data_IF_632267497040
#
_entry.id   IF_632267497040
#
_cell.length_a   1.000
_cell.length_b   1.000
_cell.length_c   1.000
_cell.angle_alpha   90.00
_cell.angle_beta   90.00
_cell.angle_gamma   90.00
#
_symmetry.space_group_name_H-M   'P 1'
#
loop_
_entity.id
_entity.type
_entity.pdbx_description
1 polymer ?
#
# COMPACT_ATOMS: atom_id res chain seq x y z
N UNK A 1 23.39 40.74 -1.83
CA UNK A 1 23.85 40.07 -3.05
C UNK A 1 22.14 39.12 -3.58
N UNK A 2 22.15 39.66 -4.99
CA UNK A 2 20.64 39.37 -5.76
C UNK A 2 20.96 38.07 -6.21
N UNK A 3 19.68 38.05 -6.78
CA UNK A 3 19.44 36.53 -7.61
C UNK A 3 20.03 37.27 -9.07
N UNK A 4 19.32 35.77 -10.29
CA UNK A 4 18.54 34.62 -10.27
C UNK A 4 19.03 33.46 -11.54
N UNK A 5 18.12 32.53 -11.68
CA UNK A 5 17.90 31.99 -12.80
C UNK A 5 19.07 31.40 -14.10
N UNK A 6 18.71 30.16 -14.36
CA UNK A 6 18.06 29.49 -15.67
C UNK A 6 18.77 28.42 -15.87
N UNK A 7 18.00 27.42 -16.60
CA UNK A 7 17.55 26.25 -17.71
C UNK A 7 18.14 26.76 -18.60
N UNK A 8 18.58 25.87 -19.88
CA UNK A 8 17.89 24.98 -20.83
C UNK A 8 18.84 23.97 -21.57
N UNK A 9 17.88 23.32 -21.90
CA UNK A 9 17.72 22.39 -23.41
C UNK A 9 18.49 21.85 -23.56
N UNK A 10 17.77 20.10 -24.50
CA UNK A 10 18.58 19.17 -25.42
C UNK A 10 19.50 18.52 -25.81
N UNK A 11 19.58 17.30 -25.75
CA UNK A 11 18.69 16.21 -27.09
C UNK A 11 19.53 14.72 -26.67
N UNK A 12 18.67 13.75 -27.54
CA UNK A 12 18.99 12.70 -27.78
C UNK A 12 18.19 11.17 -27.54
N UNK A 13 16.89 11.34 -27.86
CA UNK A 13 16.68 10.08 -28.50
C UNK A 13 17.53 9.00 -29.02
N UNK A 14 16.63 7.63 -28.58
CA UNK A 14 17.39 6.10 -28.79
C UNK A 14 16.21 5.03 -28.73
N UNK A 15 15.19 4.96 -29.11
CA UNK A 15 14.17 4.16 -29.62
C UNK A 15 15.52 2.83 -30.21
N UNK A 16 14.72 1.49 -29.45
CA UNK A 16 15.02 0.23 -30.08
C UNK A 16 14.38 -1.27 -29.41
N UNK A 17 13.08 -1.24 -29.87
CA UNK A 17 12.85 -2.84 -30.19
C UNK A 17 13.52 -3.64 -30.79
N UNK A 18 13.20 -4.63 -30.57
CA UNK A 18 12.35 -5.53 -31.48
C UNK A 18 10.85 -6.74 -31.07
N UNK A 19 10.65 -6.31 -31.91
CA UNK A 19 9.30 -7.39 -32.45
C UNK A 19 9.81 -9.28 -32.50
N UNK A 20 8.23 -9.89 -32.05
CA UNK A 20 8.07 -10.59 -33.08
C UNK A 20 6.44 -11.42 -32.24
N UNK A 21 5.41 -11.31 -33.58
CA UNK A 21 4.16 -11.36 -33.32
C UNK A 21 3.58 -13.53 -33.62
N UNK A 22 2.66 -13.71 -33.89
CA UNK A 22 1.34 -13.83 -33.37
C UNK A 22 0.27 -14.55 -32.74
N UNK A 23 -0.95 -13.71 -32.62
CA UNK A 23 -2.20 -14.30 -32.62
C UNK A 23 -2.58 -13.61 -33.77
N UNK A 24 -3.12 -14.47 -34.73
CA UNK A 24 -4.20 -14.47 -35.37
C UNK A 24 -6.13 -14.41 -35.04
N UNK A 25 -6.76 -13.51 -34.98
CA UNK A 25 -8.06 -13.74 -35.18
C UNK A 25 -8.99 -12.64 -36.21
N UNK A 26 -9.36 -13.44 -37.52
CA UNK A 26 -9.75 -12.98 -38.79
C UNK A 26 -11.75 -11.99 -38.20
N UNK A 27 -11.53 -11.08 -39.12
CA UNK A 27 -12.42 -10.58 -39.80
C UNK A 27 -13.64 -10.31 -39.41
N UNK A 28 -14.27 -8.91 -39.75
CA UNK A 28 -15.32 -7.88 -40.01
C UNK A 28 -16.56 -8.59 -39.72
N UNK A 29 -16.92 -7.34 -38.56
CA UNK A 29 -18.39 -7.21 -39.05
C UNK A 29 -18.82 -5.73 -39.06
N UNK A 30 -19.04 -4.80 -39.62
CA UNK A 30 -18.92 -3.64 -39.77
C UNK A 30 -20.37 -3.33 -38.85
N UNK A 31 -20.44 -2.17 -37.84
CA UNK A 31 -20.95 -1.75 -37.02
C UNK A 31 -20.50 -0.24 -36.90
N UNK A 32 -21.16 0.52 -37.35
CA UNK A 32 -20.70 2.04 -37.21
C UNK A 32 -21.53 1.96 -36.02
N UNK A 33 -20.70 2.35 -34.71
CA UNK A 33 -21.55 3.10 -33.58
C UNK A 33 -21.56 4.56 -33.77
N UNK A 34 -23.49 4.33 -33.77
CA UNK A 34 -24.19 5.75 -33.76
C UNK A 34 -23.86 6.38 -33.01
N UNK A 35 -22.98 7.52 -33.33
CA UNK A 35 -22.39 8.79 -32.26
C UNK A 35 -23.97 9.51 -31.22
N UNK A 36 -24.58 8.64 -30.65
CA UNK A 36 -25.90 9.02 -29.66
C UNK A 36 -25.23 8.84 -28.55
N UNK A 37 -23.81 9.33 -27.88
CA UNK A 37 -23.28 9.51 -26.60
C UNK A 37 -24.51 10.50 -26.01
N UNK A 38 -25.45 9.88 -24.97
CA UNK A 38 -26.09 10.83 -24.32
C UNK A 38 -25.28 11.98 -23.85
N UNK A 39 -25.56 13.39 -24.00
CA UNK A 39 -24.65 14.96 -23.22
C UNK A 39 -24.35 14.15 -21.62
N UNK A 40 -22.98 13.99 -21.53
CA UNK A 40 -22.93 14.03 -20.05
C UNK A 40 -23.11 14.69 -19.76
N UNK A 41 -24.67 15.13 -19.22
CA UNK A 41 -24.88 16.44 -18.51
C UNK A 41 -24.33 15.85 -17.11
N UNK A 42 -23.14 17.33 -16.42
CA UNK A 42 -22.13 17.04 -15.25
C UNK A 42 -23.44 17.11 -14.25
N UNK A 43 -22.67 15.74 -13.19
CA UNK A 43 -23.01 15.77 -11.77
C UNK A 43 -24.08 16.82 -11.60
N UNK A 44 -23.21 18.43 -11.53
CA UNK A 44 -23.94 19.45 -10.99
C UNK A 44 -25.17 19.63 -11.22
N UNK A 45 -25.48 19.71 -13.26
CA UNK A 45 -26.74 20.12 -13.87
C UNK A 45 -28.01 18.49 -12.99
N UNK A 46 -27.47 17.74 -13.44
CA UNK A 46 -28.35 16.88 -13.10
C UNK A 46 -29.24 17.19 -11.59
N UNK A 47 -28.18 17.15 -10.56
CA UNK A 47 -28.71 17.66 -9.15
C UNK A 47 -29.69 18.51 -9.36
N UNK A 48 -29.46 19.71 -9.84
CA UNK A 48 -30.17 21.40 -10.26
C UNK A 48 -30.98 20.93 -10.61
N UNK A 49 -31.29 20.10 -11.55
CA UNK A 49 -32.27 19.62 -12.37
C UNK A 49 -33.13 18.94 -11.59
N UNK A 50 -33.31 18.08 -10.73
CA UNK A 50 -33.31 17.25 -9.20
C UNK A 50 -34.04 18.25 -8.26
N UNK A 51 -33.24 19.01 -7.82
CA UNK A 51 -33.94 19.99 -7.20
C UNK A 51 -34.90 20.72 -7.31
N UNK A 52 -34.92 21.10 -8.87
CA UNK A 52 -35.69 22.06 -9.46
C UNK A 52 -36.75 21.03 -9.64
N UNK A 53 -37.14 19.85 -10.17
CA UNK A 53 -38.25 18.93 -10.44
C UNK A 53 -39.24 18.64 -8.79
N UNK A 54 -38.35 18.11 -7.37
CA UNK A 54 -39.06 17.82 -6.60
C UNK A 54 -39.50 19.47 -6.15
N UNK A 55 -38.88 20.45 -6.40
CA UNK A 55 -39.24 21.59 -6.11
C UNK A 55 -40.81 22.56 -7.00
N UNK A 56 -40.97 22.55 -7.79
CA UNK A 56 -41.62 23.09 -8.66
C UNK A 56 -43.16 21.98 -9.26
N UNK A 57 -42.77 20.92 -9.18
CA UNK A 57 -44.05 19.50 -9.51
C UNK A 57 -45.20 19.77 -8.37
N UNK A 58 -44.74 19.48 -6.85
CA UNK A 58 -45.62 19.82 -6.15
C UNK A 58 -46.91 21.06 -6.17
N UNK A 59 -46.48 21.83 -7.07
CA UNK A 59 -46.98 23.39 -7.32
C UNK A 59 -47.58 23.87 -8.82
N UNK A 60 -47.49 22.94 -9.59
CA UNK A 60 -48.15 22.43 -10.59
C UNK A 60 -49.74 23.39 -10.73
N UNK A 61 -50.62 22.22 -10.27
CA UNK A 61 -51.68 22.10 -9.94
C UNK A 61 -52.61 23.49 -9.32
N UNK A 62 -51.61 24.51 -8.43
CA UNK A 62 -52.03 25.45 -7.78
C UNK A 62 -51.54 26.69 -8.77
N UNK A 63 -50.51 26.65 -9.59
CA UNK A 63 -50.49 27.47 -10.37
C UNK A 63 -51.54 28.27 -11.46
N UNK A 64 -51.88 26.51 -11.95
CA UNK A 64 -53.26 26.35 -12.62
C UNK A 64 -54.53 27.14 -12.12
N UNK A 65 -54.78 26.77 -10.90
CA UNK A 65 -55.81 27.65 -9.93
C UNK A 65 -55.93 29.33 -9.73
N UNK A 66 -54.16 29.33 -9.65
CA UNK A 66 -53.94 30.79 -10.01
C UNK A 66 -54.16 31.91 -11.00
N UNK A 67 -53.88 31.00 -12.10
CA UNK A 67 -54.14 31.12 -13.63
C UNK A 67 -55.63 31.19 -13.46
N UNK A 68 -56.07 30.40 -13.29
CA UNK A 68 -57.98 30.88 -13.58
C UNK A 68 -58.51 32.08 -12.81
N UNK A 69 -57.93 31.96 -11.50
CA UNK A 69 -58.07 32.94 -10.14
C UNK A 69 -57.90 34.65 -10.88
N UNK A 70 -56.60 34.59 -11.46
CA UNK A 70 -56.90 35.67 -12.44
C UNK A 70 -57.48 36.43 -13.05
N UNK A 71 -58.22 35.66 -14.05
CA UNK A 71 -59.13 35.72 -15.13
C UNK A 71 -60.77 35.69 -14.35
N UNK A 72 -60.71 35.25 -13.52
CA UNK A 72 -62.20 35.03 -12.83
C UNK A 72 -62.66 36.27 -11.84
N UNK A 73 -61.68 36.59 -10.48
CA UNK A 73 -61.55 37.29 -9.71
C UNK A 73 -60.50 37.92 -9.69
N UNK A 74 -59.88 39.00 -9.93
CA UNK A 74 -58.63 39.37 -10.11
C UNK A 74 -58.34 40.22 -9.03
N UNK A 75 -59.18 40.59 -7.76
CA UNK A 75 -59.04 41.01 -6.57
C UNK A 75 -58.61 40.21 -5.24
N UNK A 76 -58.79 39.01 -5.94
CA UNK A 76 -57.80 37.93 -5.12
C UNK A 76 -56.85 37.12 -5.67
N UNK A 77 -56.64 37.18 -7.08
CA UNK A 77 -55.53 36.77 -7.49
C UNK A 77 -54.05 36.96 -6.95
N UNK A 78 -54.15 38.62 -6.78
CA UNK A 78 -52.51 39.15 -6.53
C UNK A 78 -52.35 38.41 -5.25
N UNK A 79 -53.26 38.82 -3.96
CA UNK A 79 -52.90 38.46 -2.66
C UNK A 79 -52.66 36.40 -2.64
N UNK A 80 -53.31 35.86 -3.69
CA UNK A 80 -53.27 34.61 -3.24
C UNK A 80 -51.70 34.13 -4.47
N UNK A 81 -51.44 34.72 -5.35
CA UNK A 81 -50.10 34.63 -6.04
C UNK A 81 -48.99 34.78 -5.36
N UNK A 82 -49.37 35.93 -4.51
CA UNK A 82 -47.70 36.33 -3.18
C UNK A 82 -48.01 34.81 -2.19
N UNK A 83 -49.10 35.01 -1.69
CA UNK A 83 -49.19 33.94 -0.68
C UNK A 83 -48.12 32.51 -1.31
N UNK A 84 -49.27 32.04 -2.50
CA UNK A 84 -48.19 30.81 -3.51
C UNK A 84 -46.62 31.03 -3.49
N UNK A 85 -46.11 32.41 -3.77
CA UNK A 85 -44.74 32.76 -4.10
C UNK A 85 -43.65 32.51 -2.77
N UNK A 86 -44.55 33.12 -1.21
CA UNK A 86 -43.65 32.74 -0.24
C UNK A 86 -43.69 31.54 0.03
N UNK A 87 -44.75 30.60 0.09
CA UNK A 87 -44.90 29.21 0.52
C UNK A 87 -44.00 28.29 -0.66
N UNK A 88 -43.68 28.45 -2.07
CA UNK A 88 -42.85 28.10 -2.70
C UNK A 88 -41.70 28.25 -2.75
N UNK A 89 -40.74 29.68 -1.97
CA UNK A 89 -39.75 29.50 -1.74
C UNK A 89 -38.87 28.89 -0.79
N UNK A 90 -40.21 28.99 0.47
CA UNK A 90 -39.96 27.83 1.76
C UNK A 90 -39.83 26.43 1.31
N UNK A 91 -40.30 25.82 0.36
CA UNK A 91 -40.64 24.46 0.13
C UNK A 91 -39.19 24.08 -0.88
N UNK A 92 -38.77 25.26 -1.89
CA UNK A 92 -37.39 25.00 -2.85
C UNK A 92 -36.30 25.03 -1.63
N UNK A 93 -36.17 25.92 -0.42
CA UNK A 93 -35.41 25.66 0.61
C UNK A 93 -35.48 24.52 1.40
N UNK A 94 -36.47 23.73 1.88
CA UNK A 94 -36.52 22.89 2.39
C UNK A 94 -36.37 21.31 2.13
N UNK A 95 -36.56 21.45 0.39
CA UNK A 95 -36.24 20.39 -0.74
C UNK A 95 -34.69 20.21 -0.78
N UNK A 96 -33.89 21.70 -0.69
CA UNK A 96 -32.55 21.79 -0.64
C UNK A 96 -32.12 21.43 0.35
N UNK A 97 -32.06 21.66 1.54
CA UNK A 97 -31.77 21.31 2.68
C UNK A 97 -31.68 19.90 2.78
N UNK A 98 -33.11 19.12 2.40
CA UNK A 98 -33.21 17.24 2.39
C UNK A 98 -32.28 16.84 1.81
N UNK A 99 -31.79 17.22 0.42
CA UNK A 99 -30.86 16.57 -0.57
C UNK A 99 -30.09 16.83 -0.01
N UNK A 100 -29.03 17.91 0.55
CA UNK A 100 -27.99 18.36 0.91
C UNK A 100 -28.13 17.20 2.29
N UNK A 101 -28.95 17.07 3.29
CA UNK A 101 -28.89 15.98 4.28
C UNK A 101 -28.74 14.75 4.04
N UNK A 102 -29.28 14.02 2.55
CA UNK A 102 -29.08 12.89 2.29
C UNK A 102 -27.75 12.93 1.88
N UNK A 103 -27.03 13.92 1.44
CA UNK A 103 -25.97 13.78 0.68
C UNK A 103 -24.76 13.77 2.01
N UNK A 104 -24.95 14.04 2.47
CA UNK A 104 -24.39 14.35 4.07
C UNK A 104 -24.53 13.11 4.70
N UNK A 105 -25.62 12.49 4.82
CA UNK A 105 -25.62 10.68 5.45
C UNK A 105 -24.51 9.92 4.81
N UNK A 106 -24.77 10.23 3.48
CA UNK A 106 -24.24 9.19 2.66
C UNK A 106 -22.89 9.32 2.63
N UNK A 107 -22.02 10.27 2.49
CA UNK A 107 -21.16 11.15 3.11
C UNK A 107 -20.59 10.14 4.30
N UNK A 108 -21.20 10.80 5.73
CA UNK A 108 -21.12 9.98 6.84
C UNK A 108 -20.78 8.47 7.09
N UNK A 109 -21.81 8.14 5.82
CA UNK A 109 -22.00 6.31 6.10
C UNK A 109 -20.46 5.56 5.69
N UNK A 110 -20.16 6.01 3.91
CA UNK A 110 -18.77 5.92 3.51
C UNK A 110 -17.68 6.55 4.48
N UNK A 111 -18.09 7.48 5.24
CA UNK A 111 -16.59 7.41 6.18
C UNK A 111 -16.46 6.59 6.95
N UNK A 112 -17.83 6.34 7.58
CA UNK A 112 -17.40 5.41 9.31
C UNK A 112 -17.09 4.09 7.95
N UNK A 113 -17.56 4.03 6.57
CA UNK A 113 -16.96 2.30 6.41
C UNK A 113 -15.58 2.47 5.88
N UNK A 114 -15.21 3.81 5.75
CA UNK A 114 -13.55 3.64 5.61
C UNK A 114 -12.82 3.50 6.56
N UNK A 115 -13.16 4.19 7.76
CA UNK A 115 -12.77 4.24 9.09
C UNK A 115 -12.61 2.70 9.67
N UNK A 116 -13.86 2.01 9.32
CA UNK A 116 -13.61 0.47 9.64
C UNK A 116 -12.34 0.10 8.98
N UNK A 117 -12.60 0.00 7.74
CA UNK A 117 -11.13 -0.73 7.35
C UNK A 117 -9.75 -0.42 7.42
N UNK A 118 -9.78 0.92 7.57
CA UNK A 118 -8.44 1.38 8.01
C UNK A 118 -8.23 0.85 9.71
N UNK A 119 -9.00 0.70 10.40
CA UNK A 119 -8.86 0.34 11.58
C UNK A 119 -8.34 -1.26 11.76
N UNK A 120 -9.19 -2.07 10.55
CA UNK A 120 -8.61 -3.34 10.29
C UNK A 120 -7.30 -3.59 9.79
N UNK A 121 -6.84 -2.57 8.88
CA UNK A 121 -5.74 -2.49 8.26
C UNK A 121 -4.67 -2.02 9.70
N UNK A 122 -4.77 -1.21 10.23
CA UNK A 122 -3.95 -0.61 11.58
C UNK A 122 -3.72 -2.27 12.44
N UNK A 123 -4.39 -3.05 12.77
CA UNK A 123 -4.97 -4.16 13.44
C UNK A 123 -3.82 -4.55 12.91
N UNK A 124 -4.02 -5.20 11.84
CA UNK A 124 -3.05 -5.77 10.96
C UNK A 124 -2.06 -5.96 10.59
N UNK A 125 -1.36 -4.28 10.99
CA UNK A 125 -0.03 -4.00 10.65
C UNK A 125 0.61 -4.56 11.95
N UNK A 126 -0.41 -3.97 13.28
CA UNK A 126 0.29 -3.96 14.24
C UNK A 126 0.93 -5.25 14.82
N UNK A 127 -0.52 -6.37 14.48
CA UNK A 127 -0.04 -8.21 14.70
C UNK A 127 1.23 -8.40 13.97
N UNK A 128 1.26 -7.83 12.61
CA UNK A 128 2.42 -8.31 11.78
C UNK A 128 3.67 -7.61 12.51
N UNK A 129 3.89 -6.56 13.06
CA UNK A 129 4.77 -5.92 13.94
C UNK A 129 5.18 -6.58 14.94
N UNK A 130 4.52 -6.88 15.93
CA UNK A 130 4.37 -7.52 17.09
C UNK A 130 5.26 -9.21 16.88
N UNK A 131 4.59 -9.51 15.97
CA UNK A 131 4.86 -10.85 15.33
C UNK A 131 6.66 -10.95 14.78
N UNK A 132 7.08 -9.55 14.09
CA UNK A 132 8.47 -9.76 13.87
C UNK A 132 9.40 -9.65 15.23
N UNK A 133 8.93 -8.42 15.92
CA UNK A 133 9.71 -8.33 17.08
C UNK A 133 9.70 -9.49 18.36
N UNK A 134 8.55 -10.55 18.26
CA UNK A 134 9.00 -11.61 18.73
C UNK A 134 9.98 -12.64 18.38
N UNK A 135 9.86 -12.95 16.62
CA UNK A 135 10.51 -13.57 16.30
C UNK A 135 12.68 -12.98 16.49
N UNK A 136 12.65 -11.55 16.73
CA UNK A 136 13.69 -10.58 17.01
C UNK A 136 14.21 -11.51 18.24
N UNK A 137 13.26 -10.81 18.81
CA UNK A 137 13.73 -11.88 20.87
C UNK A 137 14.47 -12.75 20.48
N UNK A 138 13.52 -14.31 19.83
CA UNK A 138 14.10 -15.08 19.72
C UNK A 138 15.48 -15.32 19.03
N UNK A 139 15.83 -14.50 18.23
CA UNK A 139 16.93 -14.59 17.67
C UNK A 139 18.01 -14.02 18.79
N UNK A 140 17.80 -12.98 19.28
CA UNK A 140 18.72 -12.21 20.11
C UNK A 140 18.73 -13.20 20.67
N UNK A 141 18.12 -13.85 21.91
CA UNK A 141 18.28 -15.03 22.85
C UNK A 141 18.63 -16.26 22.09
N UNK A 142 18.60 -16.87 21.61
CA UNK A 142 19.66 -18.01 20.80
C UNK A 142 20.76 -17.65 20.17
N UNK A 143 21.13 -16.35 19.84
CA UNK A 143 22.98 -15.87 19.88
C UNK A 143 23.52 -15.75 20.88
N UNK A 144 22.61 -15.33 22.22
CA UNK A 144 23.60 -14.66 22.96
C UNK A 144 23.69 -16.42 24.08
N UNK A 145 22.82 -17.31 23.97
CA UNK A 145 23.19 -19.02 24.36
C UNK A 145 23.99 -19.09 23.59
N UNK A 146 23.72 -19.33 22.11
CA UNK A 146 25.23 -19.66 21.16
C UNK A 146 26.34 -19.33 21.67
N UNK A 147 26.34 -17.91 21.93
CA UNK A 147 27.60 -17.15 22.38
C UNK A 147 28.76 -17.69 23.41
N UNK A 148 27.54 -18.10 24.83
CA UNK A 148 27.37 -18.40 26.22
C UNK A 148 28.45 -19.83 25.91
N UNK A 149 27.44 -20.80 25.16
CA UNK A 149 28.17 -22.30 24.56
C UNK A 149 29.41 -22.22 24.02
N UNK A 150 29.93 -20.99 22.92
CA UNK A 150 31.28 -21.14 22.46
C UNK A 150 32.15 -20.39 23.53
N UNK A 151 31.61 -19.35 24.40
CA UNK A 151 32.73 -18.77 25.86
C UNK A 151 33.04 -20.11 26.38
N UNK A 152 32.39 -20.79 26.59
CA UNK A 152 32.89 -22.15 27.57
C UNK A 152 33.59 -22.94 26.92
N UNK A 153 33.01 -23.34 25.38
CA UNK A 153 33.79 -24.57 24.98
C UNK A 153 35.53 -24.26 24.62
N UNK A 154 35.54 -22.63 24.76
CA UNK A 154 36.74 -21.96 24.81
C UNK A 154 37.77 -22.09 25.56
N UNK A 155 37.24 -21.47 26.71
CA UNK A 155 37.73 -21.44 28.29
C UNK A 155 38.06 -23.48 28.31
N UNK A 156 36.81 -24.03 28.44
CA UNK A 156 37.22 -25.64 28.16
C UNK A 156 38.46 -25.96 27.63
N UNK A 157 38.62 -25.55 26.17
CA UNK A 157 40.16 -25.63 25.59
C UNK A 157 41.13 -25.21 26.07
N UNK A 158 41.28 -24.03 26.65
CA UNK A 158 42.34 -23.19 27.14
C UNK A 158 42.61 -23.82 28.74
N UNK A 159 41.61 -24.43 29.35
CA UNK A 159 41.85 -25.37 30.12
C UNK A 159 42.87 -26.46 30.47
N UNK A 160 42.50 -26.83 29.33
CA UNK A 160 42.97 -28.33 28.80
C UNK A 160 45.01 -28.36 28.11
N UNK A 161 44.93 -27.37 27.31
CA UNK A 161 46.33 -27.03 27.11
C UNK A 161 47.11 -25.95 27.76
N UNK A 162 46.96 -25.33 29.05
CA UNK A 162 47.72 -24.78 29.82
C UNK A 162 48.31 -25.43 30.62
N UNK A 163 48.36 -26.40 31.18
CA UNK A 163 49.01 -27.75 32.41
C UNK A 163 50.34 -28.23 31.46
N UNK A 164 49.99 -28.39 29.86
CA UNK A 164 51.05 -28.93 29.52
C UNK A 164 52.13 -28.00 28.70
N UNK A 165 51.88 -26.69 28.94
CA UNK A 165 53.40 -25.59 28.58
C UNK A 165 54.11 -25.77 29.99
N UNK A 166 53.65 -25.66 31.44
CA UNK A 166 54.05 -25.74 32.57
C UNK A 166 55.29 -26.92 32.64
N UNK A 167 54.83 -28.06 31.50
CA UNK A 167 55.90 -29.49 32.18
C UNK A 167 57.28 -29.38 30.97
N UNK A 168 56.84 -28.58 29.91
CA UNK A 168 57.75 -28.80 28.83
C UNK A 168 58.93 -27.74 28.99
N UNK A 169 58.96 -27.37 30.08
CA UNK A 169 59.94 -26.27 30.38
C UNK A 169 61.14 -26.54 31.00
N UNK A 170 61.18 -27.80 31.34
CA UNK A 170 62.09 -28.15 32.63
C UNK A 170 63.13 -29.60 31.65
N UNK A 171 62.24 -29.74 30.85
CA UNK A 171 63.13 -30.93 29.86
C UNK A 171 63.89 -30.25 28.62
N UNK A 172 64.09 -28.94 28.40
CA UNK A 172 64.72 -27.83 27.67
C UNK A 172 66.42 -27.70 28.53
N UNK A 173 66.52 -27.78 29.44
CA UNK A 173 68.13 -28.29 30.20
C UNK A 173 69.08 -29.78 29.91
N UNK A 174 68.24 -30.58 29.31
CA UNK A 174 68.93 -32.20 29.23
C UNK A 174 68.45 -32.50 27.86
N UNK A 175 68.64 -32.29 26.67
CA UNK A 175 68.74 -32.61 25.46
C UNK A 175 69.48 -32.00 24.50
N UNK A 176 70.82 -31.79 24.79
CA UNK A 176 71.65 -31.64 23.34
C UNK A 176 72.61 -33.18 23.43
N UNK A 177 71.61 -33.57 22.63
CA UNK A 177 72.03 -34.12 21.82
C UNK A 177 71.46 -35.40 20.57
N UNK A 178 71.34 -35.74 19.49
CA UNK A 178 70.89 -36.68 18.71
C UNK A 178 69.42 -36.40 18.00
N UNK A 179 69.41 -36.11 16.59
CA UNK A 179 67.98 -36.87 15.83
C UNK A 179 67.04 -35.73 15.92
N UNK A 180 66.82 -35.39 14.45
CA UNK A 180 66.60 -35.59 13.10
C UNK A 180 65.72 -36.51 12.62
N UNK A 181 64.55 -35.80 12.04
CA UNK A 181 63.38 -36.07 11.57
C UNK A 181 62.13 -36.88 11.77
N UNK A 182 61.50 -36.38 13.12
CA UNK A 182 60.55 -36.34 13.41
C UNK A 182 59.55 -35.87 13.68
N UNK A 183 59.25 -34.19 13.02
CA UNK A 183 58.29 -32.96 13.23
C UNK A 183 57.51 -32.78 11.66
N UNK A 184 58.57 -33.52 10.91
CA UNK A 184 57.71 -32.84 9.26
C UNK A 184 56.17 -33.89 8.85
N UNK A 185 56.17 -34.47 9.50
CA UNK A 185 54.84 -35.98 9.24
C UNK A 185 53.76 -35.85 10.01
N UNK A 186 53.69 -34.83 11.13
CA UNK A 186 52.51 -34.29 12.11
C UNK A 186 51.44 -33.62 11.10
N UNK A 187 52.11 -32.58 10.76
CA UNK A 187 51.29 -31.37 10.18
C UNK A 187 50.55 -31.48 8.62
N UNK A 188 51.06 -32.72 8.21
CA UNK A 188 50.14 -33.17 6.72
C UNK A 188 49.59 -33.80 7.26
N UNK A 189 48.66 -33.61 8.15
CA UNK A 189 47.62 -35.20 8.61
C UNK A 189 46.45 -34.20 9.20
N UNK A 190 46.75 -32.91 9.53
CA UNK A 190 45.57 -32.11 10.00
C UNK A 190 44.63 -31.54 8.20
N UNK A 191 45.61 -31.35 7.08
CA UNK A 191 45.10 -30.57 6.23
C UNK A 191 44.12 -31.92 5.33
N UNK A 192 44.31 -32.79 5.73
CA UNK A 192 43.47 -33.63 4.80
C UNK A 192 42.03 -34.11 5.93
N UNK A 193 41.50 -33.31 6.62
CA UNK A 193 40.04 -33.38 7.49
C UNK A 193 39.09 -31.71 7.06
N UNK A 194 40.05 -31.03 6.05
CA UNK A 194 39.10 -29.95 6.31
C UNK A 194 38.73 -30.16 4.22
N UNK A 195 38.13 -31.21 4.10
CA UNK A 195 37.34 -31.27 2.80
C UNK A 195 35.78 -32.38 2.98
N UNK A 196 34.86 -31.43 3.46
CA UNK A 196 34.16 -32.31 3.03
C UNK A 196 32.64 -31.61 2.20
N UNK A 197 32.19 -31.86 1.39
CA UNK A 197 30.99 -31.92 0.07
C UNK A 197 30.68 -30.74 0.00
N UNK A 198 31.33 -29.74 -0.80
CA UNK A 198 30.17 -29.09 -1.76
C UNK A 198 29.32 -30.44 -2.94
N UNK A 199 28.09 -30.31 -2.37
CA UNK A 199 27.22 -31.20 -3.49
C UNK A 199 25.91 -31.15 -2.88
N UNK A 200 25.39 -29.72 -3.57
CA UNK A 200 23.92 -30.12 -3.57
C UNK A 200 23.43 -28.88 -4.36
N UNK A 201 23.35 -28.31 -5.34
CA UNK A 201 22.34 -27.92 -6.22
C UNK A 201 22.19 -27.79 -7.72
N UNK A 202 21.63 -28.89 -8.72
CA UNK A 202 20.82 -28.60 -9.68
C UNK A 202 20.33 -29.91 -9.76
N UNK A 203 18.41 -29.67 -9.71
CA UNK A 203 17.57 -30.38 -10.35
C UNK A 203 16.44 -29.89 -9.90
N UNK A 204 15.60 -29.52 -10.69
CA UNK A 204 14.06 -29.53 -10.56
C UNK A 204 13.38 -28.09 -11.53
N UNK A 205 13.36 -27.72 -12.38
CA UNK A 205 12.45 -27.02 -12.91
C UNK A 205 12.34 -27.68 -14.59
N UNK A 206 10.99 -28.54 -14.54
CA UNK A 206 10.69 -28.86 -16.23
C UNK A 206 8.65 -28.63 -15.54
#
# INVERSE_FOLDING_TARGET
MDSPNSSPDQEKQGEQQPNELPILNDKDNNVEPSDHVPPLTSPWQHEEETRHTLATEPFQPTLKVLADLERDDPKFAFPAARLVGLYRRLWESCVSKHIDGQKLEQSNQNLKEAGTHLREERDGLQLRHDKQLARLRFFEQALESSRERLTSLLDDWNYLYSPNLAGLTDVAREENTTSGDAVQGKLHRMQSRLYISEAFNKKGTK
#
